data_IF_692601305890
#
_entry.id   IF_692601305890
#
_cell.length_a   1.000
_cell.length_b   1.000
_cell.length_c   1.000
_cell.angle_alpha   90.00
_cell.angle_beta   90.00
_cell.angle_gamma   90.00
#
_symmetry.space_group_name_H-M   'P 1'
#
loop_
_entity.id
_entity.type
_entity.pdbx_description
1 polymer ?
#
# COMPACT_ATOMS: atom_id res chain seq x y z
N UNK A 1 49.36 13.51 33.15
CA UNK A 1 48.41 12.74 32.58
C UNK A 1 47.17 11.75 34.01
N UNK A 2 47.51 12.24 34.47
CA UNK A 2 46.11 11.74 35.61
C UNK A 2 45.08 12.41 35.85
N UNK A 3 44.62 13.93 35.43
CA UNK A 3 43.61 14.54 35.31
C UNK A 3 42.60 14.02 34.14
N UNK A 4 43.26 14.10 33.16
CA UNK A 4 42.72 13.34 32.11
C UNK A 4 41.71 11.75 31.86
N UNK A 5 42.59 11.11 32.73
CA UNK A 5 42.07 9.65 32.94
C UNK A 5 40.84 10.09 33.58
N UNK A 6 41.05 10.32 35.01
CA UNK A 6 39.79 10.86 35.52
C UNK A 6 38.58 11.62 34.74
N UNK A 7 38.85 12.30 34.28
CA UNK A 7 37.44 12.80 33.33
C UNK A 7 37.00 12.24 32.42
N UNK A 8 37.87 11.20 31.90
CA UNK A 8 37.63 10.32 31.03
C UNK A 8 36.43 9.19 31.99
N UNK A 9 36.98 9.00 32.74
CA UNK A 9 36.15 7.76 33.66
C UNK A 9 34.90 8.28 34.25
N UNK A 10 34.95 9.31 34.38
CA UNK A 10 33.77 10.36 34.82
C UNK A 10 32.82 10.20 33.64
N UNK A 11 32.95 10.36 32.99
CA UNK A 11 31.97 10.56 31.66
C UNK A 11 31.81 9.19 30.74
N UNK A 12 32.51 8.30 30.83
CA UNK A 12 32.19 6.94 30.59
C UNK A 12 31.04 6.29 31.86
N UNK A 13 31.45 6.91 32.94
CA UNK A 13 30.99 6.28 33.70
C UNK A 13 29.25 6.62 34.15
N UNK A 14 29.21 8.27 33.64
CA UNK A 14 27.61 8.84 33.60
C UNK A 14 27.31 8.82 31.72
N UNK A 15 27.63 7.95 31.19
CA UNK A 15 27.46 7.56 29.65
C UNK A 15 26.65 5.90 30.63
N UNK A 16 27.13 4.96 31.10
CA UNK A 16 26.78 4.31 31.48
C UNK A 16 25.55 4.15 32.13
N UNK A 17 25.58 5.02 33.10
CA UNK A 17 24.42 5.16 33.83
C UNK A 17 23.31 5.83 33.05
N UNK A 18 23.34 7.00 32.50
CA UNK A 18 22.55 6.75 31.01
C UNK A 18 21.94 6.04 30.44
N UNK A 19 23.11 5.33 29.74
CA UNK A 19 22.71 3.89 28.94
C UNK A 19 21.71 2.76 30.31
N UNK A 20 22.23 2.35 31.29
CA UNK A 20 21.32 1.57 32.34
C UNK A 20 19.64 2.16 32.11
N UNK A 21 19.63 3.62 32.45
CA UNK A 21 18.50 4.29 32.69
C UNK A 21 17.66 3.94 31.40
N UNK A 22 18.28 4.45 29.72
CA UNK A 22 17.29 4.11 29.00
C UNK A 22 16.89 2.99 28.55
N UNK A 23 17.62 1.75 28.79
CA UNK A 23 17.14 0.25 28.79
C UNK A 23 16.08 0.08 29.48
N UNK A 24 16.21 0.54 31.26
CA UNK A 24 15.43 0.28 31.86
C UNK A 24 13.49 0.87 31.23
N UNK A 25 13.80 2.25 30.97
CA UNK A 25 12.77 2.86 30.48
C UNK A 25 12.06 1.73 29.01
N UNK A 26 12.79 1.29 28.57
CA UNK A 26 12.74 0.92 27.11
C UNK A 26 12.38 -0.55 27.67
N UNK A 27 12.84 -1.42 28.19
CA UNK A 27 12.31 -3.03 29.08
C UNK A 27 11.40 -2.44 29.96
N UNK A 28 10.58 -1.29 30.77
CA UNK A 28 8.93 -1.10 30.96
C UNK A 28 8.10 -0.72 30.43
N UNK A 29 8.68 0.11 29.01
CA UNK A 29 7.63 -0.11 28.00
C UNK A 29 7.47 -1.25 27.02
N UNK A 30 8.26 -1.93 27.23
CA UNK A 30 7.85 -3.12 26.49
C UNK A 30 7.63 -3.77 27.04
N UNK A 31 7.56 -4.05 29.00
CA UNK A 31 6.85 -4.75 29.47
C UNK A 31 5.54 -4.70 29.59
N UNK A 32 4.93 -3.29 29.84
CA UNK A 32 3.66 -2.63 29.49
C UNK A 32 2.94 -2.91 28.47
N UNK A 33 3.89 -2.74 27.25
CA UNK A 33 3.36 -3.04 26.18
C UNK A 33 2.47 -4.47 25.43
N UNK A 34 3.73 -5.32 26.25
CA UNK A 34 3.34 -6.91 25.95
C UNK A 34 2.42 -7.14 27.09
N UNK A 35 1.79 -6.30 28.28
CA UNK A 35 0.74 -6.81 29.32
C UNK A 35 -0.68 -6.92 28.06
N UNK A 36 -0.44 -5.50 27.34
CA UNK A 36 -2.17 -5.35 26.55
C UNK A 36 -2.26 -6.47 25.76
N UNK A 37 -0.98 -7.30 25.44
CA UNK A 37 -1.31 -8.53 24.35
C UNK A 37 -0.87 -9.97 24.77
N UNK A 38 -1.46 -9.88 26.04
CA UNK A 38 -1.02 -11.03 26.78
C UNK A 38 -3.32 -11.42 26.77
N UNK A 39 -3.34 -12.48 26.60
CA UNK A 39 -5.15 -12.68 26.27
C UNK A 39 -6.21 -12.55 27.98
N UNK A 40 -5.26 -12.89 28.68
CA UNK A 40 -5.78 -12.69 29.56
C UNK A 40 -6.15 -11.25 30.41
N UNK A 41 -5.35 -10.40 29.54
CA UNK A 41 -5.37 -8.74 29.79
C UNK A 41 -6.56 -7.94 28.88
N UNK A 42 -6.64 -8.56 27.75
CA UNK A 42 -7.59 -7.57 26.80
C UNK A 42 -8.79 -9.15 26.02
N UNK A 43 -9.77 -8.59 26.71
CA UNK A 43 -10.97 -9.89 26.06
C UNK A 43 -11.07 -9.79 24.07
N UNK A 44 -10.80 -8.07 23.71
CA UNK A 44 -11.04 -7.86 22.26
C UNK A 44 -10.25 -9.10 21.32
N UNK A 45 -9.06 -9.09 22.20
CA UNK A 45 -7.76 -10.16 21.47
C UNK A 45 -8.58 -11.66 21.31
N UNK A 46 -9.56 -12.29 22.11
CA UNK A 46 -10.09 -13.12 22.27
C UNK A 46 -11.46 -13.13 21.10
N UNK A 47 -11.73 -11.94 21.58
CA UNK A 47 -12.91 -11.78 20.11
C UNK A 47 -12.53 -11.97 19.21
N UNK A 48 -11.25 -10.94 18.55
CA UNK A 48 -10.55 -11.15 17.74
C UNK A 48 -10.25 -12.45 17.01
N UNK A 49 -9.44 -12.96 17.65
CA UNK A 49 -9.15 -14.59 17.63
C UNK A 49 -10.74 -15.10 17.08
N UNK A 50 -11.33 -15.22 17.68
CA UNK A 50 -12.93 -16.08 17.63
C UNK A 50 -13.33 -15.33 16.26
N UNK A 51 -13.66 -14.29 15.90
CA UNK A 51 -13.68 -13.79 14.62
C UNK A 51 -13.12 -13.93 13.32
N UNK A 52 -11.75 -14.55 13.86
CA UNK A 52 -10.40 -14.56 12.49
C UNK A 52 -10.74 -15.90 12.43
N UNK A 53 -11.14 -16.73 13.29
CA UNK A 53 -11.53 -18.21 13.81
C UNK A 53 -12.82 -18.82 12.95
N UNK A 54 -14.04 -17.85 12.32
CA UNK A 54 -14.99 -18.02 12.30
C UNK A 54 -16.09 -18.37 13.17
N UNK A 55 -15.71 -18.57 14.30
CA UNK A 55 -16.27 -19.22 15.69
C UNK A 55 -17.48 -18.19 16.16
N UNK A 56 -17.26 -17.13 16.02
CA UNK A 56 -18.14 -15.64 16.01
C UNK A 56 -18.77 -15.00 15.17
N UNK A 57 -18.25 -15.77 14.01
CA UNK A 57 -19.12 -15.23 12.39
C UNK A 57 -21.04 -15.26 12.55
N UNK A 58 -21.66 -16.09 13.18
CA UNK A 58 -22.91 -16.00 13.18
C UNK A 58 -23.45 -15.30 14.89
N UNK A 59 -22.52 -15.00 15.61
CA UNK A 59 -22.76 -14.35 16.54
C UNK A 59 -23.54 -12.24 16.00
N UNK A 60 -24.82 -12.78 15.96
CA UNK A 60 -25.58 -10.89 15.57
C UNK A 60 -25.23 -10.44 16.54
N UNK A 61 -24.31 -9.42 16.32
CA UNK A 61 -24.70 -8.09 17.44
C UNK A 61 -25.22 -7.22 17.02
N UNK A 62 -26.56 -6.99 17.72
CA UNK A 62 -28.08 -6.50 17.48
C UNK A 62 -27.70 -4.93 17.50
N UNK A 63 -26.49 -4.45 18.20
CA UNK A 63 -25.92 -3.01 17.95
C UNK A 63 -25.50 -3.32 16.16
N UNK A 64 -25.09 -3.51 16.02
CA UNK A 64 -24.38 -3.47 14.26
C UNK A 64 -25.57 -4.12 13.72
N UNK A 65 -27.08 -4.55 14.07
CA UNK A 65 -27.85 -4.99 13.08
C UNK A 65 -28.78 -3.41 13.22
N UNK A 66 -28.89 -3.47 14.28
CA UNK A 66 -29.37 -1.60 14.77
C UNK A 66 -28.62 -0.71 13.72
N UNK A 67 -27.79 -0.63 13.76
CA UNK A 67 -26.85 0.54 13.06
C UNK A 67 -26.88 0.06 11.28
N UNK A 68 -27.16 -0.76 10.82
CA UNK A 68 -27.39 -1.54 9.63
C UNK A 68 -28.76 -0.99 9.26
N UNK A 69 -29.78 -1.29 10.35
CA UNK A 69 -31.39 -0.84 9.82
C UNK A 69 -31.42 0.82 9.99
N UNK A 70 -30.81 1.96 10.83
CA UNK A 70 -30.71 3.15 10.79
C UNK A 70 -30.02 3.58 9.69
N UNK A 71 -28.85 3.10 8.97
CA UNK A 71 -28.25 3.15 8.27
C UNK A 71 -29.37 3.16 6.15
N UNK A 72 -30.11 1.68 6.32
CA UNK A 72 -30.83 1.67 5.63
C UNK A 72 -32.48 2.56 5.66
N UNK A 73 -32.56 2.82 6.59
CA UNK A 73 -33.73 3.60 7.06
C UNK A 73 -33.40 5.20 6.42
N UNK A 74 -32.18 5.92 6.81
CA UNK A 74 -31.82 7.30 6.20
C UNK A 74 -31.03 7.25 5.03
N UNK A 75 -31.05 6.17 3.96
CA UNK A 75 -30.68 5.94 2.84
C UNK A 75 -32.16 6.42 1.94
N UNK A 76 -32.44 7.58 1.05
CA UNK A 76 -33.47 7.73 -0.04
C UNK A 76 -33.41 6.05 -0.68
N UNK A 77 -34.66 5.83 -1.17
CA UNK A 77 -34.90 4.55 -2.10
C UNK A 77 -34.00 4.91 -3.24
N UNK A 78 -32.84 4.85 -3.38
CA UNK A 78 -32.08 4.42 -4.87
C UNK A 78 -32.18 3.39 -5.17
N UNK A 79 -32.82 3.26 -5.96
CA UNK A 79 -32.61 1.95 -7.07
C UNK A 79 -31.38 1.51 -7.12
N UNK A 80 -31.29 -0.05 -7.12
CA UNK A 80 -30.06 -0.99 -7.35
C UNK A 80 -28.87 -0.19 -8.18
N UNK A 81 -27.91 -0.27 -7.32
CA UNK A 81 -26.58 0.02 -8.07
C UNK A 81 -26.17 -1.16 -9.29
N UNK A 82 -27.14 -0.47 -10.36
CA UNK A 82 -26.93 -0.72 -11.75
C UNK A 82 -27.03 -0.23 -12.99
N UNK A 83 -27.43 1.91 -12.17
CA UNK A 83 -28.27 2.29 -13.02
C UNK A 83 -27.51 3.89 -12.43
N UNK A 84 -26.56 4.09 -12.36
CA UNK A 84 -25.59 5.56 -12.01
C UNK A 84 -24.56 5.71 -13.44
N UNK A 85 -24.48 4.85 -14.09
CA UNK A 85 -23.78 5.20 -15.44
C UNK A 85 -24.67 5.19 -16.24
N UNK A 86 -25.98 5.09 -16.48
CA UNK A 86 -27.28 4.97 -17.38
C UNK A 86 -27.79 6.40 -16.94
N UNK A 87 -27.38 7.32 -16.56
CA UNK A 87 -27.95 9.20 -16.82
C UNK A 87 -27.13 9.79 -17.23
N UNK A 88 -25.50 9.33 -17.55
CA UNK A 88 -24.33 10.34 -17.36
C UNK A 88 -24.21 9.85 -19.64
N UNK A 89 -23.77 11.26 -19.65
CA UNK A 89 -23.68 11.30 -21.42
C UNK A 89 -22.58 9.58 -21.20
N UNK A 90 -22.86 9.31 -22.28
CA UNK A 90 -21.83 7.96 -22.91
C UNK A 90 -20.22 8.56 -22.59
N UNK A 91 -20.23 9.73 -22.90
CA UNK A 91 -18.66 10.19 -23.23
C UNK A 91 -18.24 10.68 -21.50
N UNK A 92 -19.23 11.41 -20.46
CA UNK A 92 -19.09 11.44 -19.68
C UNK A 92 -18.58 10.55 -18.70
N UNK A 93 -19.36 8.94 -18.43
CA UNK A 93 -19.20 7.79 -18.23
C UNK A 93 -17.73 7.31 -18.75
N UNK A 94 -17.40 7.28 -19.45
CA UNK A 94 -16.08 6.95 -20.10
C UNK A 94 -14.86 8.04 -19.46
N UNK A 95 -15.05 9.06 -19.34
CA UNK A 95 -13.91 10.06 -18.68
C UNK A 95 -14.05 9.98 -17.62
N UNK A 96 -15.09 9.67 -16.72
CA UNK A 96 -14.89 9.30 -15.28
C UNK A 96 -14.62 7.79 -15.21
N UNK A 97 -14.34 6.36 -15.92
CA UNK A 97 -13.96 5.38 -16.01
C UNK A 97 -12.39 5.75 -16.05
N UNK A 98 -11.64 6.55 -17.16
CA UNK A 98 -10.30 6.46 -17.39
C UNK A 98 -9.94 7.60 -16.56
N UNK A 99 -10.66 8.26 -15.42
CA UNK A 99 -9.92 8.58 -14.08
C UNK A 99 -9.87 7.90 -13.17
N UNK A 100 -10.58 6.99 -12.81
CA UNK A 100 -10.48 5.87 -12.06
C UNK A 100 -9.82 4.54 -12.35
N UNK A 101 -9.64 4.78 -13.67
CA UNK A 101 -7.91 3.88 -14.05
C UNK A 101 -6.90 4.11 -13.73
N UNK A 102 -6.92 5.16 -14.38
CA UNK A 102 -5.70 6.26 -13.89
C UNK A 102 -5.58 6.61 -12.33
N UNK A 103 -6.24 6.82 -11.39
CA UNK A 103 -6.02 6.75 -10.22
C UNK A 103 -5.88 5.55 -9.09
N UNK A 104 -6.35 4.49 -9.90
CA UNK A 104 -6.05 2.99 -9.90
C UNK A 104 -4.45 2.85 -10.05
N UNK A 105 -4.00 2.75 -11.24
CA UNK A 105 -2.64 2.81 -11.13
C UNK A 105 -1.54 3.47 -10.94
N UNK A 106 -2.12 4.63 -10.07
CA UNK A 106 -1.19 6.01 -9.95
C UNK A 106 -0.20 5.82 -8.31
N UNK A 107 -0.42 4.53 -8.00
CA UNK A 107 -0.12 4.26 -6.55
C UNK A 107 1.35 3.51 -7.01
N UNK A 108 2.40 3.70 -5.62
CA UNK A 108 3.30 3.42 -5.87
C UNK A 108 3.56 1.65 -5.95
N UNK A 109 2.57 1.10 -5.52
CA UNK A 109 1.91 -0.57 -5.00
C UNK A 109 0.89 -0.55 -5.14
N UNK A 110 -0.24 -0.62 -6.35
CA UNK A 110 -1.39 -0.61 -6.98
C UNK A 110 -1.72 -2.21 -5.73
N UNK A 111 -2.67 -2.56 -5.32
CA UNK A 111 -3.26 -3.53 -4.62
C UNK A 111 -4.03 -3.84 -5.79
N UNK A 112 -4.32 -5.57 -5.53
CA UNK A 112 -5.19 -6.48 -6.39
C UNK A 112 -6.38 -5.79 -6.90
N UNK A 113 -6.82 -5.50 -5.91
CA UNK A 113 -8.29 -4.65 -5.90
C UNK A 113 -8.14 -3.62 -6.70
N UNK A 114 -7.14 -2.69 -6.89
CA UNK A 114 -6.74 -1.72 -7.57
C UNK A 114 -6.82 -1.98 -9.03
N UNK A 115 -5.87 -3.17 -9.24
CA UNK A 115 -5.80 -3.93 -10.63
C UNK A 115 -6.86 -4.29 -11.21
N UNK A 116 -7.79 -5.12 -10.50
CA UNK A 116 -9.22 -5.50 -10.89
C UNK A 116 -9.97 -4.57 -11.19
N UNK A 117 -10.40 -3.41 -10.36
CA UNK A 117 -10.94 -1.71 -10.90
C UNK A 117 -9.99 -1.49 -12.00
N UNK A 118 -9.13 -1.21 -12.10
CA UNK A 118 -8.59 -0.78 -13.47
C UNK A 118 -8.57 -1.87 -14.94
N UNK A 119 -8.99 -3.10 -14.38
CA UNK A 119 -9.55 -3.88 -15.60
C UNK A 119 -10.77 -3.39 -15.82
N UNK A 120 -11.35 -3.71 -15.39
CA UNK A 120 -13.03 -3.71 -15.07
C UNK A 120 -13.33 -2.09 -16.36
N UNK A 121 -12.89 -1.21 -15.47
CA UNK A 121 -13.16 0.01 -16.25
C UNK A 121 -12.05 0.19 -17.61
N UNK A 122 -11.27 -0.57 -17.75
CA UNK A 122 -10.55 -0.60 -19.10
C UNK A 122 -11.21 -1.58 -20.52
N UNK A 123 -12.25 -2.87 -19.26
CA UNK A 123 -13.01 -3.32 -20.28
C UNK A 123 -14.52 -2.96 -20.96
N UNK A 124 -14.58 -1.94 -19.84
CA UNK A 124 -16.28 -0.89 -20.06
C UNK A 124 -15.51 0.12 -21.31
N UNK A 125 -14.79 0.89 -21.20
CA UNK A 125 -14.35 1.54 -22.37
C UNK A 125 -14.29 0.82 -23.63
N UNK A 126 -13.35 -0.26 -23.23
CA UNK A 126 -12.97 -0.82 -25.08
C UNK A 126 -14.87 -1.55 -24.92
N UNK A 127 -15.94 -1.95 -24.68
CA UNK A 127 -16.70 -2.40 -25.24
C UNK A 127 -17.66 -1.52 -25.95
N UNK A 128 -17.56 -0.10 -24.75
CA UNK A 128 -18.36 0.86 -25.69
C UNK A 128 -17.75 1.85 -26.97
N UNK A 129 -16.22 1.81 -26.80
CA UNK A 129 -15.48 2.63 -28.01
C UNK A 129 -15.54 1.74 -29.24
N UNK A 130 -16.06 0.30 -29.51
CA UNK A 130 -16.23 -0.98 -30.23
C UNK A 130 -17.65 -0.31 -31.58
N UNK A 131 -18.70 0.23 -30.30
CA UNK A 131 -19.67 0.30 -30.78
C UNK A 131 -19.57 1.58 -31.83
N UNK A 132 -18.63 2.71 -31.92
CA UNK A 132 -18.83 3.81 -32.40
C UNK A 132 -17.90 3.88 -34.32
N UNK A 133 -17.02 3.03 -33.62
CA UNK A 133 -15.90 2.26 -35.38
C UNK A 133 -16.61 1.46 -36.01
N UNK A 134 -17.40 1.65 -37.18
CA UNK A 134 -17.35 0.73 -38.54
C UNK A 134 -16.38 2.06 -39.34
N UNK A 135 -15.05 1.46 -39.40
CA UNK A 135 -14.55 1.27 -40.66
C UNK A 135 -13.09 0.70 -40.30
N UNK A 136 -12.75 -0.39 -40.95
CA UNK A 136 -12.08 -0.78 -41.59
C UNK A 136 -10.37 -1.04 -40.45
N UNK A 137 -10.19 -2.56 -40.49
CA UNK A 137 -9.01 -3.40 -40.60
C UNK A 137 -8.48 -3.82 -39.12
N UNK A 138 -9.18 -5.32 -38.95
CA UNK A 138 -8.79 -6.71 -38.72
C UNK A 138 -7.14 -6.60 -37.89
N UNK A 139 -7.12 -7.18 -37.09
CA UNK A 139 -6.99 -9.15 -36.47
C UNK A 139 -7.04 -9.37 -35.00
N UNK A 140 -7.48 -10.40 -35.05
CA UNK A 140 -8.18 -11.75 -34.68
C UNK A 140 -7.33 -11.74 -32.60
N UNK A 141 -8.56 -11.67 -31.96
CA UNK A 141 -8.29 -13.09 -31.07
C UNK A 141 -9.06 -12.66 -29.94
N UNK A 142 -10.19 -13.22 -28.89
CA UNK A 142 -10.44 -14.52 -28.45
C UNK A 142 -11.83 -14.16 -28.21
N UNK A 143 -12.78 -15.10 -28.69
CA UNK A 143 -14.18 -15.31 -28.43
C UNK A 143 -13.76 -16.17 -27.76
N UNK A 144 -13.84 -16.47 -26.17
CA UNK A 144 -14.09 -17.26 -25.17
C UNK A 144 -15.34 -16.22 -23.86
N UNK A 145 -16.16 -16.48 -23.78
CA UNK A 145 -17.35 -17.88 -23.07
C UNK A 145 -16.96 -17.61 -21.48
N UNK A 146 -18.21 -17.75 -21.04
CA UNK A 146 -17.95 -17.32 -19.70
C UNK A 146 -17.83 -18.87 -18.73
N UNK A 147 -16.61 -18.96 -18.38
CA UNK A 147 -16.19 -19.93 -17.42
C UNK A 147 -15.02 -19.61 -16.40
N UNK A 148 -14.49 -19.06 -15.22
CA UNK A 148 -13.66 -18.99 -14.76
C UNK A 148 -12.13 -19.08 -14.97
N UNK A 149 -10.98 -18.73 -13.91
CA UNK A 149 -9.45 -18.78 -13.96
C UNK A 149 -9.10 -17.35 -14.07
N UNK A 150 -8.83 -16.41 -12.66
CA UNK A 150 -7.11 -15.78 -12.82
C UNK A 150 -6.43 -15.94 -14.04
N UNK A 151 -6.55 -14.91 -14.64
CA UNK A 151 -5.19 -14.51 -15.26
C UNK A 151 -3.85 -13.62 -14.63
N UNK A 152 -3.18 -14.73 -14.24
CA UNK A 152 -2.45 -14.45 -14.01
C UNK A 152 -1.03 -13.98 -15.74
N UNK A 153 -0.47 -12.55 -15.32
CA UNK A 153 0.35 -12.01 -16.04
C UNK A 153 1.26 -12.91 -16.44
N UNK A 154 1.63 -12.87 -18.06
CA UNK A 154 2.58 -14.05 -18.83
C UNK A 154 4.05 -13.61 -17.94
N UNK A 155 4.80 -14.51 -18.20
CA UNK A 155 5.63 -14.07 -16.92
C UNK A 155 7.04 -13.09 -17.57
N UNK A 156 7.01 -12.91 -19.27
CA UNK A 156 7.46 -11.62 -19.91
C UNK A 156 6.90 -10.41 -19.67
N UNK A 157 5.68 -10.13 -19.20
CA UNK A 157 5.12 -9.10 -19.11
C UNK A 157 5.43 -8.47 -17.89
N UNK A 158 6.05 -10.05 -16.82
CA UNK A 158 6.36 -9.42 -15.41
C UNK A 158 7.93 -8.87 -15.59
N UNK A 159 8.58 -9.65 -16.06
CA UNK A 159 10.15 -9.52 -16.03
C UNK A 159 10.26 -8.10 -17.32
N UNK A 160 9.38 -7.78 -18.30
CA UNK A 160 9.24 -6.29 -18.66
C UNK A 160 9.49 -4.99 -17.67
N UNK A 161 8.05 -5.35 -16.88
CA UNK A 161 7.86 -4.20 -16.00
C UNK A 161 8.53 -4.19 -14.90
N UNK A 162 9.32 -5.38 -14.79
CA UNK A 162 10.20 -5.00 -13.00
C UNK A 162 11.67 -4.59 -13.94
N UNK A 163 11.67 -4.44 -15.31
CA UNK A 163 12.66 -4.06 -15.86
C UNK A 163 13.02 -2.80 -15.89
N UNK A 164 11.76 -2.27 -16.62
CA UNK A 164 11.15 -0.10 -16.72
C UNK A 164 11.51 -0.04 -15.70
N UNK A 165 11.01 -0.67 -13.95
CA UNK A 165 10.95 0.22 -12.84
C UNK A 165 12.14 0.31 -12.62
N UNK A 166 13.36 -0.61 -12.60
CA UNK A 166 14.43 -0.69 -12.22
C UNK A 166 15.06 0.28 -13.36
N UNK A 167 14.75 0.22 -14.35
CA UNK A 167 15.50 1.41 -15.23
C UNK A 167 15.33 3.14 -14.79
N UNK A 168 14.09 3.02 -14.60
CA UNK A 168 13.72 4.27 -13.83
C UNK A 168 14.09 4.63 -12.84
N UNK A 169 14.39 3.54 -11.44
CA UNK A 169 15.31 4.02 -10.56
C UNK A 169 16.56 4.38 -10.72
N UNK A 170 17.13 3.52 -11.41
CA UNK A 170 18.44 3.67 -11.41
C UNK A 170 18.56 5.44 -12.76
N UNK A 171 17.84 5.64 -13.45
CA UNK A 171 18.00 6.96 -14.23
C UNK A 171 17.66 7.85 -13.12
N UNK A 172 16.40 7.68 -11.93
CA UNK A 172 16.58 9.09 -11.35
C UNK A 172 17.57 9.32 -10.40
N UNK A 173 18.32 8.18 -9.57
CA UNK A 173 19.74 8.11 -8.88
C UNK A 173 21.14 8.57 -9.47
N UNK A 174 20.64 8.39 -10.65
CA UNK A 174 22.00 9.05 -11.82
C UNK A 174 21.87 10.92 -11.94
N UNK A 175 20.59 10.63 -12.68
CA UNK A 175 20.10 12.29 -12.32
C UNK A 175 20.08 13.12 -10.90
N UNK A 176 20.07 12.45 -9.87
CA UNK A 176 20.45 12.95 -8.47
C UNK A 176 22.10 13.38 -8.60
N UNK A 177 22.61 12.13 -8.73
CA UNK A 177 23.99 12.54 -8.42
C UNK A 177 24.45 13.27 -9.38
N UNK A 178 24.24 13.48 -10.54
CA UNK A 178 24.92 14.28 -11.73
C UNK A 178 24.63 15.87 -11.12
N UNK A 179 23.26 15.87 -10.80
CA UNK A 179 22.73 17.39 -10.09
C UNK A 179 23.56 17.31 -8.82
N UNK A 180 24.17 16.44 -8.15
CA UNK A 180 24.68 16.83 -6.53
C UNK A 180 26.31 17.24 -7.10
N UNK A 181 26.80 16.44 -7.99
CA UNK A 181 28.05 16.54 -8.89
C UNK A 181 28.24 18.62 -9.73
N UNK A 182 27.39 18.76 -10.10
CA UNK A 182 26.82 20.12 -10.70
C UNK A 182 26.57 20.97 -9.93
N UNK A 183 26.18 20.53 -8.40
CA UNK A 183 25.88 21.49 -7.39
C UNK A 183 26.89 21.55 -6.40
N UNK A 184 28.24 21.25 -6.55
CA UNK A 184 29.69 20.90 -6.13
C UNK A 184 29.42 20.23 -4.55
N UNK A 185 28.71 19.17 -4.28
CA UNK A 185 28.69 18.14 -3.32
C UNK A 185 29.85 17.39 -3.70
N UNK A 186 30.03 17.10 -2.28
CA UNK A 186 31.79 15.97 -2.55
C UNK A 186 31.44 14.96 -1.09
N UNK A 187 31.31 13.86 -1.52
CA UNK A 187 31.27 12.52 -0.54
C UNK A 187 32.60 12.93 0.39
N UNK A 188 32.46 13.00 1.60
CA UNK A 188 33.24 13.41 2.75
C UNK A 188 33.64 12.06 2.83
N UNK A 189 34.82 11.56 1.87
CA UNK A 189 35.49 10.00 2.14
C UNK A 189 36.54 10.37 3.66
N UNK A 190 36.28 9.22 4.03
CA UNK A 190 37.60 8.63 5.42
C UNK A 190 38.58 8.67 5.08
N UNK A 191 39.30 9.98 5.67
CA UNK A 191 40.63 10.23 5.26
C UNK A 191 41.54 9.04 6.84
N UNK A 192 41.99 8.08 5.84
CA UNK A 192 42.73 7.01 6.54
C UNK A 192 43.84 7.63 6.95
N UNK A 193 44.26 7.98 8.74
CA UNK A 193 46.11 8.52 8.78
C UNK A 193 46.84 7.64 8.58
N UNK A 194 48.15 7.56 7.46
CA UNK A 194 48.99 6.50 7.36
C UNK A 194 49.84 6.36 8.40
N UNK A 195 49.86 5.52 10.13
CA UNK A 195 51.24 5.82 11.35
C UNK A 195 51.88 5.23 10.27
N UNK A 196 53.24 6.27 10.35
CA UNK A 196 54.59 6.16 10.03
C UNK A 196 55.46 5.52 11.30
#
# INVERSE_FOLDING_TARGET
>A
MKLAAILNNRYTEIENRKRVLKQKNADEAYKKNAQYFQPKSNPALDELVDLLTGKKEHQAKPALQQAIRELQETTPNYPEIHDVVAMASDEEAIDILKRVQQSALSSDNPTAQDLQVAQSAADYIAQKTQFTTNSDSIDATSKKNVDSLTVQPTEQQYKETVRNRLFEQAASKYQFQVQMARSGFRFDEPMFYHIA
#
